data_IF_525330754169
#
_entry.id   IF_525330754169
#
_cell.length_a   1.000
_cell.length_b   1.000
_cell.length_c   1.000
_cell.angle_alpha   90.00
_cell.angle_beta   90.00
_cell.angle_gamma   90.00
#
_symmetry.space_group_name_H-M   'P 1'
#
loop_
_entity.id
_entity.type
_entity.pdbx_description
1 polymer ?
#
# COMPACT_ATOMS: atom_id res chain seq x y z
N UNK A 1 66.63 -16.88 -17.89
CA UNK A 1 65.76 -15.14 -18.24
C UNK A 1 63.99 -15.31 -18.33
N UNK A 2 63.79 -17.07 -18.49
CA UNK A 2 62.36 -16.74 -17.91
C UNK A 2 61.93 -16.51 -16.68
N UNK A 3 62.41 -17.21 -15.85
CA UNK A 3 61.74 -17.38 -14.59
C UNK A 3 61.91 -15.72 -13.86
N UNK A 4 62.68 -14.95 -14.25
CA UNK A 4 62.43 -13.51 -13.67
C UNK A 4 61.01 -12.87 -14.11
N UNK A 5 61.29 -13.13 -15.01
CA UNK A 5 59.87 -12.34 -15.64
C UNK A 5 58.44 -12.58 -15.94
N UNK A 6 58.35 -14.04 -15.03
CA UNK A 6 56.95 -14.09 -14.64
C UNK A 6 57.31 -13.53 -13.10
N UNK A 7 58.15 -13.75 -12.34
CA UNK A 7 58.06 -13.00 -11.23
C UNK A 7 57.65 -11.55 -10.81
N UNK A 8 58.11 -10.88 -11.87
CA UNK A 8 58.27 -9.71 -12.22
C UNK A 8 57.23 -9.11 -12.43
N UNK A 9 56.43 -9.84 -13.36
CA UNK A 9 54.66 -9.35 -13.86
C UNK A 9 53.80 -10.06 -12.61
N UNK A 10 54.25 -10.99 -11.36
CA UNK A 10 53.19 -11.05 -10.06
C UNK A 10 53.87 -10.15 -8.92
N UNK A 11 54.71 -9.66 -9.18
CA UNK A 11 55.18 -8.15 -8.24
C UNK A 11 54.18 -7.40 -8.72
N UNK A 12 53.84 -6.42 -9.95
CA UNK A 12 53.22 -5.77 -10.51
C UNK A 12 51.60 -5.84 -10.39
N UNK A 13 51.09 -7.19 -10.06
CA UNK A 13 49.57 -6.86 -10.04
C UNK A 13 49.03 -7.31 -8.88
N UNK A 14 50.20 -7.23 -7.55
CA UNK A 14 49.48 -7.63 -6.12
C UNK A 14 49.49 -5.92 -5.61
N UNK A 15 50.53 -5.44 -6.33
CA UNK A 15 50.28 -3.77 -5.87
C UNK A 15 49.11 -2.68 -6.78
N UNK A 16 48.83 -3.56 -7.58
CA UNK A 16 47.68 -2.25 -8.17
C UNK A 16 46.47 -2.84 -7.48
N UNK A 17 46.44 -4.28 -6.95
CA UNK A 17 44.88 -4.34 -6.13
C UNK A 17 44.76 -3.72 -4.29
N UNK A 18 46.13 -3.15 -4.14
CA UNK A 18 46.58 -2.46 -3.01
C UNK A 18 46.03 -1.26 -2.84
N UNK A 19 45.46 -0.19 -3.75
CA UNK A 19 45.75 0.92 -4.04
C UNK A 19 43.92 1.40 -3.70
N UNK A 20 42.55 0.60 -4.06
CA UNK A 20 41.19 1.07 -3.83
C UNK A 20 40.69 1.26 -2.78
N UNK A 21 41.72 1.14 -1.51
CA UNK A 21 40.61 1.49 -0.18
C UNK A 21 40.82 2.84 0.37
N UNK A 22 41.25 3.88 -0.30
CA UNK A 22 41.74 5.17 0.51
C UNK A 22 40.82 5.92 -0.31
N UNK A 23 39.87 6.12 -1.05
CA UNK A 23 38.78 6.54 -1.33
C UNK A 23 37.27 6.57 -0.40
N UNK A 24 37.48 6.42 0.80
CA UNK A 24 36.13 6.48 1.41
C UNK A 24 35.45 7.92 1.76
N UNK A 25 34.37 8.55 1.24
CA UNK A 25 33.61 8.20 1.42
C UNK A 25 33.37 9.23 3.12
N UNK A 26 34.03 9.91 3.01
CA UNK A 26 33.32 11.28 4.33
C UNK A 26 32.71 12.15 3.55
N UNK A 27 32.34 12.62 2.45
CA UNK A 27 31.50 13.79 1.89
C UNK A 27 29.81 12.57 1.95
N UNK A 28 30.16 11.12 1.87
CA UNK A 28 28.56 10.59 1.74
C UNK A 28 28.24 10.79 3.84
N UNK A 29 28.95 10.53 4.20
CA UNK A 29 28.50 10.33 5.86
C UNK A 29 28.03 12.03 6.20
N UNK A 30 28.78 12.64 6.04
CA UNK A 30 28.68 14.09 6.47
C UNK A 30 27.42 14.18 5.58
N UNK A 31 26.70 14.37 4.61
CA UNK A 31 25.50 14.52 4.39
C UNK A 31 24.30 13.47 4.76
N UNK A 32 24.70 12.49 5.65
CA UNK A 32 23.62 11.97 6.10
C UNK A 32 23.65 12.62 7.41
N UNK A 33 24.51 13.29 8.04
CA UNK A 33 24.69 13.82 9.37
C UNK A 33 23.50 15.06 9.02
N UNK A 34 23.73 15.96 7.77
CA UNK A 34 23.13 16.92 7.57
C UNK A 34 21.52 16.38 7.29
N UNK A 35 20.95 15.50 6.80
CA UNK A 35 19.81 15.26 6.70
C UNK A 35 19.46 14.76 7.70
N UNK A 36 19.61 14.57 9.17
CA UNK A 36 19.33 14.25 10.58
C UNK A 36 18.91 15.63 11.33
N UNK A 37 19.18 16.42 10.56
CA UNK A 37 19.19 17.50 11.63
C UNK A 37 17.48 18.25 11.44
N UNK A 38 16.77 17.65 12.50
CA UNK A 38 15.48 17.68 12.51
C UNK A 38 15.10 19.16 12.72
N UNK A 39 14.49 19.75 11.11
CA UNK A 39 13.57 20.98 11.35
C UNK A 39 11.97 20.52 12.30
N UNK A 40 12.08 21.02 13.45
CA UNK A 40 11.05 20.46 14.30
C UNK A 40 10.07 21.24 13.84
N UNK A 41 9.14 20.43 13.16
CA UNK A 41 7.59 20.88 12.74
C UNK A 41 6.97 22.14 13.42
N UNK A 42 6.95 23.31 13.78
CA UNK A 42 6.52 24.31 13.94
C UNK A 42 5.15 24.19 14.14
N UNK A 43 4.04 23.95 14.40
CA UNK A 43 3.21 23.47 14.20
C UNK A 43 2.49 25.12 14.63
N UNK A 44 1.75 25.38 13.86
CA UNK A 44 0.78 26.71 14.05
C UNK A 44 -0.07 26.90 15.03
N UNK A 45 -0.09 28.14 15.88
CA UNK A 45 -0.47 28.26 17.47
C UNK A 45 -2.14 28.34 16.93
N UNK A 46 -2.55 28.48 15.91
CA UNK A 46 -3.69 28.79 15.74
C UNK A 46 -4.85 27.59 15.54
N UNK A 47 -4.72 26.73 16.20
CA UNK A 47 -5.41 25.50 15.34
C UNK A 47 -5.86 24.33 16.92
N UNK A 48 -5.87 25.13 18.21
CA UNK A 48 -6.08 24.85 19.92
C UNK A 48 -7.08 25.26 20.28
N UNK A 49 -8.34 25.82 19.40
CA UNK A 49 -9.29 26.54 20.04
C UNK A 49 -10.48 26.28 19.01
N UNK A 50 -11.44 25.29 19.23
CA UNK A 50 -12.68 25.41 17.94
C UNK A 50 -13.41 26.61 18.65
N UNK A 51 -13.38 27.34 16.93
CA UNK A 51 -14.49 28.64 17.59
C UNK A 51 -15.80 29.00 18.45
N UNK A 52 -17.12 27.97 17.90
CA UNK A 52 -18.17 28.28 18.46
C UNK A 52 -18.52 26.52 19.45
N UNK A 53 -18.49 26.53 21.05
CA UNK A 53 -19.11 25.63 21.51
C UNK A 53 -20.63 25.49 21.62
N UNK A 54 -21.78 26.77 21.27
CA UNK A 54 -22.72 26.71 21.54
C UNK A 54 -23.62 26.93 20.59
N UNK A 55 -23.70 25.97 19.36
CA UNK A 55 -24.38 26.31 18.17
C UNK A 55 -25.14 25.10 17.93
N UNK A 56 -25.17 23.95 18.95
CA UNK A 56 -26.33 23.11 18.89
C UNK A 56 -27.67 23.18 19.71
N UNK A 57 -28.17 23.94 19.00
CA UNK A 57 -30.09 24.38 19.98
C UNK A 57 -30.51 23.28 18.94
N UNK A 58 -31.00 22.15 20.08
CA UNK A 58 -31.65 21.04 19.92
C UNK A 58 -33.33 21.37 19.83
N UNK A 59 -34.07 21.55 19.05
CA UNK A 59 -35.71 22.10 19.47
C UNK A 59 -36.33 20.88 19.92
N UNK A 60 -37.19 21.24 21.23
CA UNK A 60 -37.66 20.35 21.91
C UNK A 60 -39.07 19.79 20.43
N UNK A 61 -39.33 18.47 20.02
CA UNK A 61 -40.02 17.94 19.16
C UNK A 61 -40.58 16.80 19.99
N UNK A 62 -41.65 16.58 20.09
CA UNK A 62 -42.55 15.53 21.14
C UNK A 62 -42.28 14.63 21.62
N UNK A 63 -42.39 14.27 22.83
CA UNK A 63 -42.45 12.67 22.80
C UNK A 63 -43.84 11.39 22.39
N UNK A 64 -43.20 11.20 21.30
CA UNK A 64 -44.11 9.69 20.41
C UNK A 64 -42.95 8.93 20.49
N UNK A 65 -42.93 7.95 21.59
CA UNK A 65 -42.57 6.41 21.52
C UNK A 65 -42.46 5.79 20.45
N UNK A 66 -41.62 5.39 19.78
CA UNK A 66 -41.14 4.14 18.92
C UNK A 66 -40.02 3.59 19.45
N UNK A 67 -40.39 2.67 19.74
CA UNK A 67 -38.90 1.84 20.65
C UNK A 67 -37.84 1.51 19.36
N UNK A 68 -36.58 2.36 19.74
CA UNK A 68 -35.10 1.62 18.78
C UNK A 68 -34.68 1.62 20.35
N UNK A 69 -34.46 0.39 20.66
CA UNK A 69 -33.68 -0.32 21.15
C UNK A 69 -31.94 0.22 21.35
N UNK A 70 -31.86 0.87 22.55
CA UNK A 70 -30.26 1.62 23.14
C UNK A 70 -29.86 0.05 23.25
N UNK A 71 -29.23 -0.89 22.78
CA UNK A 71 -27.81 -0.98 22.82
C UNK A 71 -26.85 -0.23 22.31
N UNK A 72 -25.75 0.18 23.46
CA UNK A 72 -24.72 0.80 22.84
C UNK A 72 -24.30 0.16 21.83
N UNK A 73 -23.63 0.63 20.27
CA UNK A 73 -23.34 0.54 19.67
C UNK A 73 -21.86 -0.76 19.92
N UNK A 74 -22.04 -1.86 20.11
CA UNK A 74 -21.01 -2.73 20.44
C UNK A 74 -19.73 -2.08 19.79
N UNK A 75 -18.12 -2.08 20.39
CA UNK A 75 -17.52 -1.94 19.94
C UNK A 75 -17.50 -2.82 18.50
N UNK A 76 -17.17 -2.55 17.51
CA UNK A 76 -16.60 -3.31 15.94
C UNK A 76 -15.63 -3.99 16.65
N UNK A 77 -15.44 -4.72 17.04
CA UNK A 77 -14.82 -6.05 16.81
C UNK A 77 -14.09 -5.96 15.61
N UNK A 78 -13.27 -5.01 15.05
CA UNK A 78 -12.60 -5.37 13.77
C UNK A 78 -11.81 -6.59 13.76
N UNK A 79 -12.58 -7.42 13.60
CA UNK A 79 -11.82 -8.95 13.02
C UNK A 79 -11.13 -8.60 11.80
N UNK A 80 -10.34 -8.03 12.27
CA UNK A 80 -8.80 -8.20 11.08
C UNK A 80 -8.26 -9.80 11.46
N UNK A 81 -9.22 -10.23 11.22
CA UNK A 81 -9.05 -11.58 10.40
C UNK A 81 -9.05 -11.82 9.14
N UNK A 82 -7.83 -11.67 8.49
CA UNK A 82 -7.54 -11.88 7.22
C UNK A 82 -7.71 -13.33 7.07
N UNK A 83 -9.18 -13.59 6.70
CA UNK A 83 -9.06 -14.66 5.91
C UNK A 83 -7.97 -14.96 4.70
N UNK A 84 -7.52 -16.28 4.78
CA UNK A 84 -6.14 -15.99 3.78
C UNK A 84 -6.16 -14.92 2.93
N UNK A 85 -5.96 -14.13 2.38
CA UNK A 85 -5.51 -13.14 0.89
C UNK A 85 -6.97 -12.50 0.57
N UNK A 86 -7.92 -12.54 1.90
CA UNK A 86 -9.03 -12.08 1.58
C UNK A 86 -9.20 -10.56 2.48
N UNK A 87 -10.12 -9.27 2.03
CA UNK A 87 -10.66 -8.14 2.55
C UNK A 87 -12.39 -7.92 3.03
N UNK A 88 -12.45 -8.05 4.46
CA UNK A 88 -14.02 -8.46 5.16
C UNK A 88 -14.68 -6.67 4.26
N UNK A 89 -15.72 -6.78 3.87
CA UNK A 89 -16.84 -5.57 3.86
C UNK A 89 -18.11 -5.85 4.63
N UNK A 90 -18.31 -4.84 5.64
CA UNK A 90 -20.07 -5.31 6.01
C UNK A 90 -21.38 -4.40 4.94
N UNK A 91 -20.74 -4.49 4.07
CA UNK A 91 -21.75 -4.38 2.94
C UNK A 91 -22.54 -5.63 2.16
N UNK A 92 -23.74 -5.52 1.53
CA UNK A 92 -24.11 -6.66 0.85
C UNK A 92 -23.44 -6.46 -0.50
N UNK A 93 -23.10 -7.54 -1.26
CA UNK A 93 -22.46 -7.84 -2.34
C UNK A 93 -22.55 -6.77 -3.49
N UNK A 94 -23.67 -6.68 -3.78
CA UNK A 94 -23.98 -5.62 -5.11
C UNK A 94 -23.44 -4.23 -4.88
N UNK A 95 -23.57 -4.18 -3.65
CA UNK A 95 -23.40 -2.55 -3.04
C UNK A 95 -21.83 -2.31 -2.76
N UNK A 96 -21.19 -3.12 -2.21
CA UNK A 96 -19.95 -3.30 -1.97
C UNK A 96 -18.96 -3.46 -3.67
N UNK A 97 -19.94 -4.25 -4.13
CA UNK A 97 -19.06 -4.06 -5.90
C UNK A 97 -18.82 -2.56 -6.24
N UNK A 98 -19.97 -2.15 -5.95
CA UNK A 98 -20.27 -0.55 -6.49
C UNK A 98 -19.13 0.29 -5.64
N UNK A 99 -19.35 0.23 -4.76
CA UNK A 99 -18.47 1.10 -3.93
C UNK A 99 -16.83 0.70 -4.64
N UNK A 100 -16.42 -0.80 -4.43
CA UNK A 100 -15.12 -1.11 -4.89
C UNK A 100 -14.50 -0.69 -5.91
N UNK A 101 -15.59 -0.30 -7.04
CA UNK A 101 -15.14 0.23 -8.55
C UNK A 101 -15.12 1.92 -8.28
N UNK A 102 -16.19 2.38 -7.55
CA UNK A 102 -15.75 3.95 -7.58
C UNK A 102 -14.30 3.70 -6.83
N UNK A 103 -14.23 3.23 -5.88
CA UNK A 103 -12.94 2.98 -5.05
C UNK A 103 -11.57 2.96 -5.82
N UNK A 104 -11.58 2.32 -6.42
CA UNK A 104 -10.28 1.79 -7.27
C UNK A 104 -10.54 2.78 -8.60
N UNK A 105 -10.93 3.51 -8.69
CA UNK A 105 -11.45 4.44 -9.79
C UNK A 105 -10.42 5.77 -9.26
N UNK A 106 -11.20 6.32 -8.11
CA UNK A 106 -10.72 7.66 -7.11
C UNK A 106 -9.24 7.38 -7.11
N UNK A 107 -8.81 6.17 -6.66
CA UNK A 107 -7.08 6.03 -6.50
C UNK A 107 -6.43 6.01 -7.50
N UNK A 108 -6.75 5.84 -8.44
CA UNK A 108 -5.67 5.49 -9.80
C UNK A 108 -4.93 5.02 -10.10
N UNK A 109 -5.37 3.26 -9.10
CA UNK A 109 -4.18 2.71 -8.73
C UNK A 109 -3.94 1.65 -10.03
N UNK A 110 -5.01 1.64 -11.23
CA UNK A 110 -4.79 1.16 -12.51
C UNK A 110 -6.17 1.33 -13.67
N UNK A 111 -6.00 0.17 -14.41
CA UNK A 111 -7.06 0.77 -15.84
C UNK A 111 -8.07 -0.59 -15.77
N UNK A 112 -9.26 -0.11 -15.06
CA UNK A 112 -10.52 -1.06 -15.43
C UNK A 112 -10.59 -1.86 -16.55
N UNK A 113 -10.56 -2.76 -16.72
CA UNK A 113 -10.13 -3.62 -18.16
C UNK A 113 -12.09 -4.11 -18.15
N UNK A 114 -13.07 -5.15 -17.18
CA UNK A 114 -14.07 -5.04 -17.57
C UNK A 114 -14.32 -5.08 -15.75
N UNK A 115 -15.70 -5.03 -16.23
CA UNK A 115 -16.74 -5.18 -14.73
C UNK A 115 -18.07 -6.20 -15.48
N UNK A 116 -18.04 -7.10 -14.44
CA UNK A 116 -19.03 -7.86 -14.37
C UNK A 116 -19.64 -7.86 -13.21
N UNK A 117 -21.12 -7.04 -13.45
CA UNK A 117 -21.77 -6.57 -11.84
C UNK A 117 -23.37 -8.17 -11.98
N UNK A 118 -23.24 -8.84 -12.65
CA UNK A 118 -23.87 -10.01 -12.88
C UNK A 118 -22.77 -11.73 -12.07
N UNK A 119 -21.93 -11.37 -12.20
CA UNK A 119 -20.73 -12.68 -11.58
C UNK A 119 -20.06 -11.42 -10.31
N UNK A 120 -20.22 -10.60 -10.09
CA UNK A 120 -19.48 -9.60 -9.18
C UNK A 120 -17.53 -9.84 -8.99
N UNK A 121 -17.71 -9.41 -10.28
CA UNK A 121 -16.22 -9.80 -10.87
C UNK A 121 -15.24 -8.92 -11.55
N UNK A 122 -14.26 -7.82 -11.09
CA UNK A 122 -13.53 -6.72 -11.47
C UNK A 122 -12.54 -7.09 -12.32
N UNK A 123 -11.93 -7.62 -13.38
CA UNK A 123 -10.60 -6.88 -14.15
C UNK A 123 -10.27 -5.51 -14.34
N UNK A 124 -8.78 -5.29 -13.65
CA UNK A 124 -8.20 -4.14 -13.25
C UNK A 124 -6.37 -4.58 -13.79
N UNK A 125 -6.18 -3.84 -14.90
CA UNK A 125 -4.62 -4.04 -14.80
C UNK A 125 -3.75 -2.79 -14.37
N UNK A 126 -3.06 -2.95 -13.30
CA UNK A 126 -2.38 -2.76 -12.61
C UNK A 126 -1.13 -2.33 -12.63
N UNK A 127 0.07 -1.10 -12.67
CA UNK A 127 0.99 -0.97 -12.87
C UNK A 127 2.36 -0.96 -11.73
N UNK A 128 2.31 -1.96 -12.04
CA UNK A 128 3.76 -1.85 -10.79
C UNK A 128 4.87 -1.69 -11.09
N UNK A 129 5.81 -1.09 -10.10
CA UNK A 129 6.95 -0.27 -10.23
C UNK A 129 8.37 -1.30 -9.29
N UNK A 130 9.05 -2.10 -9.76
CA UNK A 130 9.64 -2.97 -9.33
C UNK A 130 11.34 -2.26 -9.39
N UNK A 131 11.93 -2.03 -8.75
CA UNK A 131 13.15 -1.62 -8.48
C UNK A 131 14.54 -2.42 -8.21
N UNK A 132 14.78 -3.21 -9.12
CA UNK A 132 16.31 -4.18 -8.83
C UNK A 132 17.42 -3.43 -8.81
N UNK A 133 17.79 -3.68 -7.55
CA UNK A 133 19.09 -2.96 -7.48
C UNK A 133 20.55 -4.29 -7.89
N UNK A 134 21.43 -3.64 -8.91
CA UNK A 134 22.23 -4.19 -8.66
C UNK A 134 23.42 -4.08 -8.21
N UNK A 135 24.30 -4.83 -7.64
CA UNK A 135 25.66 -4.43 -6.73
C UNK A 135 26.48 -3.85 -7.82
N UNK A 136 26.57 -4.50 -9.27
CA UNK A 136 27.70 -3.72 -9.62
C UNK A 136 27.10 -2.51 -11.15
N UNK A 137 25.95 -2.01 -10.97
CA UNK A 137 25.13 -1.47 -11.78
C UNK A 137 24.35 -0.60 -11.19
N UNK A 138 23.90 0.62 -12.40
CA UNK A 138 23.18 1.40 -12.84
C UNK A 138 21.74 0.27 -12.00
N UNK A 139 21.04 1.49 -11.03
CA UNK A 139 19.54 0.58 -10.79
C UNK A 139 18.34 0.72 -11.80
N UNK A 140 17.81 -0.20 -12.56
CA UNK A 140 16.95 -0.80 -13.22
C UNK A 140 15.34 -0.57 -12.37
N UNK A 141 14.71 0.24 -12.89
CA UNK A 141 13.48 0.75 -12.71
C UNK A 141 12.54 -0.07 -13.46
N UNK A 142 11.92 -1.69 -13.33
CA UNK A 142 11.37 -2.05 -14.08
C UNK A 142 9.45 -1.51 -14.32
N UNK A 143 8.51 -1.33 -14.89
CA UNK A 143 7.29 -0.94 -14.53
C UNK A 143 6.80 -2.45 -15.27
N UNK A 144 6.24 -2.75 -14.39
CA UNK A 144 5.38 -4.59 -15.31
C UNK A 144 3.69 -3.90 -14.56
N UNK A 145 3.00 -4.05 -16.25
CA UNK A 145 1.58 -3.96 -16.15
C UNK A 145 1.16 -5.76 -15.78
N UNK A 146 0.33 -5.71 -15.10
CA UNK A 146 -0.25 -7.02 -14.49
C UNK A 146 -1.72 -6.62 -14.55
N UNK A 147 -2.97 -8.08 -15.37
CA UNK A 147 -3.79 -8.09 -15.53
C UNK A 147 -4.28 -9.09 -13.75
N UNK A 148 -5.54 -8.64 -13.08
CA UNK A 148 -5.76 -9.08 -11.83
C UNK A 148 -7.35 -9.20 -11.94
N UNK A 149 -7.80 -10.39 -11.26
CA UNK A 149 -9.10 -10.15 -11.41
C UNK A 149 -9.35 -10.08 -9.68
N UNK A 150 -10.50 -9.40 -9.15
CA UNK A 150 -10.95 -9.37 -7.83
C UNK A 150 -12.78 -10.23 -7.78
N UNK A 151 -13.02 -10.70 -7.19
CA UNK A 151 -13.74 -11.41 -7.14
C UNK A 151 -14.81 -10.94 -5.26
N UNK A 152 -15.60 -10.66 -5.12
CA UNK A 152 -16.76 -10.51 -4.39
C UNK A 152 -17.41 -11.01 -3.89
N UNK A 153 -17.32 -12.32 -3.01
CA UNK A 153 -18.29 -13.21 -2.48
C UNK A 153 -18.80 -12.76 -1.50
N UNK A 154 -20.22 -13.65 -1.23
CA UNK A 154 -21.15 -13.36 -0.25
C UNK A 154 -20.35 -14.02 0.86
N UNK A 155 -20.04 -13.21 2.28
CA UNK A 155 -19.93 -13.98 3.36
C UNK A 155 -20.95 -13.61 5.02
N UNK A 156 -21.91 -14.07 5.12
CA UNK A 156 -23.04 -13.98 5.97
C UNK A 156 -23.72 -12.55 5.56
N UNK A 157 -23.80 -11.39 6.36
CA UNK A 157 -24.28 -10.37 6.23
C UNK A 157 -23.29 -9.11 5.61
N UNK A 158 -21.97 -9.58 5.17
CA UNK A 158 -21.02 -8.68 4.58
C UNK A 158 -20.91 -9.62 3.23
N UNK A 159 -19.28 -9.08 2.85
CA UNK A 159 -18.74 -9.59 1.42
C UNK A 159 -17.07 -9.67 1.94
N UNK A 160 -16.71 -10.36 1.34
CA UNK A 160 -15.41 -10.82 1.21
C UNK A 160 -14.93 -10.52 -0.32
N UNK A 161 -13.76 -9.74 -0.53
CA UNK A 161 -12.81 -9.52 -2.00
C UNK A 161 -11.86 -10.14 -1.54
N UNK A 162 -11.63 -10.95 -2.63
CA UNK A 162 -10.53 -11.81 -3.23
C UNK A 162 -9.58 -11.37 -4.32
N UNK A 163 -8.99 -11.60 -4.44
CA UNK A 163 -8.00 -11.06 -5.68
C UNK A 163 -6.91 -12.83 -6.32
N UNK A 164 -7.53 -12.53 -7.78
CA UNK A 164 -6.98 -13.77 -7.94
C UNK A 164 -6.38 -13.48 -9.69
N UNK A 165 -4.85 -14.37 -10.45
CA UNK A 165 -4.81 -14.46 -11.09
C UNK A 165 -5.39 -14.46 -12.32
N UNK A 166 -4.71 -14.81 -13.63
CA UNK A 166 -5.53 -15.35 -15.22
C UNK A 166 -5.89 -16.62 -15.15
N UNK A 167 -5.05 -17.64 -13.86
CA UNK A 167 -5.53 -18.61 -13.88
C UNK A 167 -6.49 -18.89 -12.65
N UNK A 168 -7.16 -17.79 -11.68
CA UNK A 168 -8.29 -18.30 -11.13
C UNK A 168 -7.70 -18.87 -9.67
N UNK A 169 -6.45 -18.63 -9.86
CA UNK A 169 -5.75 -18.98 -7.90
C UNK A 169 -5.43 -17.70 -7.39
N UNK A 170 -5.94 -17.46 -6.06
CA UNK A 170 -5.50 -16.60 -5.16
C UNK A 170 -3.99 -16.47 -5.34
N UNK A 171 -3.86 -14.95 -5.36
CA UNK A 171 -2.35 -14.53 -5.37
C UNK A 171 -2.06 -13.29 -4.53
N UNK A 172 -1.15 -13.48 -3.99
CA UNK A 172 -0.84 -11.90 -2.78
C UNK A 172 0.60 -11.01 -3.65
N UNK A 173 0.89 -10.68 -5.09
CA UNK A 173 1.55 -10.02 -5.03
C UNK A 173 1.67 -8.47 -4.97
N UNK A 174 2.89 -7.88 -5.19
CA UNK A 174 2.56 -6.87 -5.35
C UNK A 174 1.24 -5.54 -6.08
N UNK A 175 0.69 -6.36 -6.57
CA UNK A 175 -0.09 -5.89 -7.42
C UNK A 175 -1.47 -5.74 -6.74
N UNK A 176 -1.93 -7.44 -6.14
CA UNK A 176 -3.13 -7.82 -5.20
C UNK A 176 -2.93 -6.96 -4.27
N UNK A 177 -1.70 -6.69 -3.25
CA UNK A 177 -1.63 -6.13 -2.61
C UNK A 177 -1.90 -4.32 -2.55
N UNK A 178 -1.72 -3.72 -3.44
CA UNK A 178 -2.55 -2.03 -3.41
C UNK A 178 -3.32 -2.66 -4.11
N UNK A 179 -4.50 -3.69 -4.67
CA UNK A 179 -6.03 -3.21 -4.54
C UNK A 179 -6.10 -3.43 -3.73
N UNK A 180 -5.83 -4.74 -2.89
CA UNK A 180 -6.62 -4.97 -1.36
C UNK A 180 -6.17 -3.61 -0.91
N UNK A 181 -4.80 -2.93 -0.63
CA UNK A 181 -4.78 -1.74 0.06
C UNK A 181 -5.84 -0.88 -0.18
N UNK A 182 -6.04 -0.53 -0.94
CA UNK A 182 -7.32 0.88 -1.48
C UNK A 182 -8.44 0.18 -0.79
N UNK A 183 -8.80 -0.90 -1.11
CA UNK A 183 -10.29 -1.94 -0.45
C UNK A 183 -9.94 -1.63 1.15
N UNK A 184 -8.95 -1.60 1.87
CA UNK A 184 -8.90 -1.87 3.28
C UNK A 184 -8.86 -0.19 3.80
N UNK A 185 -8.41 0.90 2.51
CA UNK A 185 -8.32 2.08 2.95
C UNK A 185 -9.93 2.46 2.91
N UNK A 186 -10.57 2.48 2.06
CA UNK A 186 -12.11 3.01 1.96
C UNK A 186 -12.67 2.14 2.51
N UNK A 187 -12.67 0.80 3.25
CA UNK A 187 -13.82 0.35 4.30
C UNK A 187 -13.06 0.11 5.28
N UNK A 188 -12.03 0.26 5.88
CA UNK A 188 -11.44 -0.08 7.16
C UNK A 188 -11.35 1.17 7.88
N UNK A 189 -11.93 2.23 7.89
CA UNK A 189 -11.99 3.31 8.04
C UNK A 189 -12.61 3.66 9.49
#
# INVERSE_FOLDING_TARGET
MLRIRHCLILALSLTAISGCSWLKNEERHQRYLETGAGRALEVPPELDSPAHRNDLEVPPGDLNREVLNTQPPGGIEVLAGSVDGGVKIDLPPPDAFDEIKSALQAAEVGKIQSANAAKLTLQVAVITRTEKKRWFRKDKIEEIETVRTLHVDANGTGSVVTVSNESGSLTEDDAAAKLLGVVRDRFGG
#
